data_IF_642411404392
#
_entry.id   IF_642411404392
#
_cell.length_a   1.000
_cell.length_b   1.000
_cell.length_c   1.000
_cell.angle_alpha   90.00
_cell.angle_beta   90.00
_cell.angle_gamma   90.00
#
_symmetry.space_group_name_H-M   'P 1'
#
loop_
_entity.id
_entity.type
_entity.pdbx_description
1 polymer ?
#
# COMPACT_ATOMS: atom_id res chain seq x y z
N UNK A 1 3.86 -80.49 25.18
CA UNK A 1 3.72 -81.35 26.92
C UNK A 1 5.38 -80.86 26.55
N UNK A 2 5.95 -79.91 27.15
CA UNK A 2 6.37 -80.02 29.27
C UNK A 2 6.12 -77.93 28.91
N UNK A 3 5.37 -77.34 29.89
CA UNK A 3 5.99 -76.18 30.36
C UNK A 3 6.73 -76.30 31.48
N UNK A 4 7.96 -75.36 31.55
CA UNK A 4 8.49 -75.04 32.88
C UNK A 4 8.95 -73.87 33.23
N UNK A 5 8.16 -72.42 33.58
CA UNK A 5 8.61 -71.69 35.04
C UNK A 5 9.23 -70.75 34.79
N UNK A 6 9.39 -69.60 35.53
CA UNK A 6 10.14 -68.60 36.29
C UNK A 6 11.08 -69.05 37.58
N UNK A 7 12.44 -68.09 36.92
CA UNK A 7 12.60 -67.58 38.44
C UNK A 7 13.21 -66.07 38.15
N UNK A 8 12.91 -65.20 38.79
CA UNK A 8 13.36 -63.70 39.11
C UNK A 8 14.64 -63.32 39.83
N UNK A 9 15.49 -63.00 39.69
CA UNK A 9 16.32 -62.16 40.83
C UNK A 9 17.35 -62.49 41.02
N UNK A 10 18.73 -61.80 40.87
CA UNK A 10 19.17 -60.65 41.71
C UNK A 10 20.20 -60.12 41.43
N UNK A 11 20.21 -58.43 41.72
CA UNK A 11 21.25 -57.38 41.46
C UNK A 11 22.52 -57.47 41.83
N UNK A 12 23.55 -57.08 41.27
CA UNK A 12 24.39 -56.67 41.55
C UNK A 12 25.25 -55.63 40.56
N UNK A 13 25.81 -54.39 41.03
CA UNK A 13 26.01 -53.18 41.01
C UNK A 13 26.86 -53.25 40.82
N UNK A 14 27.37 -52.75 39.76
CA UNK A 14 28.80 -52.08 38.76
C UNK A 14 28.29 -50.99 38.14
N UNK A 15 29.00 -50.03 39.63
CA UNK A 15 29.01 -48.76 39.55
C UNK A 15 29.92 -47.61 38.36
N UNK A 16 29.35 -47.39 36.93
CA UNK A 16 29.83 -47.01 35.84
C UNK A 16 30.01 -45.42 36.20
N UNK A 17 30.92 -45.00 36.42
CA UNK A 17 30.81 -43.08 36.70
C UNK A 17 30.98 -42.83 35.28
N UNK A 18 29.78 -41.90 35.29
CA UNK A 18 29.68 -41.54 33.87
C UNK A 18 30.55 -39.77 34.43
N UNK A 19 31.41 -39.99 33.19
CA UNK A 19 33.21 -39.14 33.11
C UNK A 19 31.72 -37.57 32.39
N UNK A 20 31.69 -36.78 32.51
CA UNK A 20 31.04 -35.72 32.15
C UNK A 20 31.93 -35.66 30.82
N UNK A 21 31.12 -35.82 29.46
CA UNK A 21 31.85 -35.21 28.13
C UNK A 21 31.22 -34.20 28.14
N UNK A 22 32.01 -32.98 28.04
CA UNK A 22 32.40 -31.71 27.99
C UNK A 22 31.95 -31.40 26.80
N UNK A 23 30.54 -31.03 26.80
CA UNK A 23 30.17 -30.17 24.92
C UNK A 23 30.90 -29.27 24.77
N UNK A 24 31.40 -29.06 23.34
CA UNK A 24 32.60 -27.61 22.81
C UNK A 24 31.70 -27.12 22.88
N UNK A 25 31.54 -25.87 23.72
CA UNK A 25 30.90 -24.56 22.99
C UNK A 25 31.71 -24.15 21.77
N UNK A 26 30.86 -23.97 20.78
CA UNK A 26 31.25 -23.70 19.17
C UNK A 26 31.21 -21.96 19.95
N UNK A 27 31.95 -20.93 20.05
CA UNK A 27 32.28 -19.91 20.58
C UNK A 27 32.78 -19.63 18.09
N UNK A 28 31.53 -19.16 17.66
CA UNK A 28 31.46 -18.90 16.69
C UNK A 28 31.89 -17.63 16.17
N UNK A 29 33.40 -17.72 16.15
CA UNK A 29 34.37 -16.84 15.93
C UNK A 29 33.90 -15.96 13.79
N UNK A 30 33.32 -15.15 14.53
CA UNK A 30 32.41 -14.68 13.05
C UNK A 30 33.85 -14.13 12.33
N UNK A 31 33.90 -14.97 10.83
CA UNK A 31 35.27 -14.45 10.18
C UNK A 31 34.92 -13.15 9.78
N UNK A 32 35.80 -11.85 10.21
CA UNK A 32 35.35 -10.63 9.79
C UNK A 32 35.42 -10.59 8.38
N UNK A 33 36.08 -11.31 7.48
CA UNK A 33 36.57 -11.20 5.93
C UNK A 33 35.09 -11.65 5.38
N UNK A 34 34.47 -12.78 5.97
CA UNK A 34 32.88 -13.12 5.03
C UNK A 34 31.84 -11.91 5.62
N UNK A 35 32.02 -11.23 6.90
CA UNK A 35 31.14 -10.50 7.20
C UNK A 35 31.46 -8.92 6.48
N UNK A 36 32.32 -8.68 6.48
CA UNK A 36 32.90 -7.66 5.18
C UNK A 36 32.13 -7.91 3.68
N UNK A 37 32.31 -9.27 3.38
CA UNK A 37 31.86 -9.35 2.41
C UNK A 37 30.58 -9.71 2.16
N UNK A 38 29.34 -10.01 3.26
CA UNK A 38 27.86 -9.63 3.00
C UNK A 38 27.87 -8.17 3.27
N UNK A 39 27.98 -7.27 4.10
CA UNK A 39 27.74 -6.08 4.40
C UNK A 39 27.96 -5.50 2.92
N UNK A 40 29.25 -5.97 2.10
CA UNK A 40 30.08 -4.99 0.92
C UNK A 40 28.85 -5.59 0.04
N UNK A 41 28.18 -6.69 0.03
CA UNK A 41 27.25 -6.95 -1.40
C UNK A 41 26.02 -6.55 -1.04
N UNK A 42 25.50 -6.88 -0.11
CA UNK A 42 23.99 -5.69 0.28
C UNK A 42 24.37 -3.81 0.10
N UNK A 43 25.63 -3.26 -0.24
CA UNK A 43 25.56 -1.81 -0.12
C UNK A 43 25.90 -1.81 -1.46
N UNK A 44 26.18 -3.08 -2.23
CA UNK A 44 26.39 -2.28 -3.67
C UNK A 44 25.13 -2.68 -4.58
N UNK A 45 24.24 -4.08 -3.59
CA UNK A 45 23.28 -4.77 -4.28
C UNK A 45 21.83 -3.34 -3.56
N UNK A 46 22.18 -2.36 -2.90
CA UNK A 46 21.25 -1.02 -2.86
C UNK A 46 22.24 0.02 -3.63
N UNK A 47 22.93 0.19 -3.64
CA UNK A 47 23.66 1.37 -4.55
C UNK A 47 22.98 0.56 -5.68
N UNK A 48 23.46 -0.62 -6.51
CA UNK A 48 22.40 -0.86 -7.87
C UNK A 48 21.29 -0.67 -7.85
N UNK A 49 20.50 -0.64 -6.64
CA UNK A 49 18.98 -0.75 -6.88
C UNK A 49 18.29 0.44 -6.35
N UNK A 50 19.11 2.00 -5.78
CA UNK A 50 19.14 2.82 -5.50
C UNK A 50 19.03 3.95 -6.91
N UNK A 51 19.53 3.76 -8.19
CA UNK A 51 19.57 4.96 -9.14
C UNK A 51 18.23 4.55 -9.53
N UNK A 52 16.77 4.76 -9.82
CA UNK A 52 16.89 6.10 -10.16
C UNK A 52 15.55 7.26 -9.79
N UNK A 53 15.82 7.56 -8.54
CA UNK A 53 14.72 8.43 -8.33
C UNK A 53 15.03 9.94 -8.64
N UNK A 54 15.20 10.60 -8.87
CA UNK A 54 15.64 12.24 -9.49
C UNK A 54 16.94 12.37 -9.76
N UNK A 55 17.60 11.77 -11.10
CA UNK A 55 17.99 13.16 -12.24
C UNK A 55 18.00 13.16 -13.11
N UNK A 56 17.50 14.21 -13.59
CA UNK A 56 16.68 14.85 -14.88
C UNK A 56 18.09 15.53 -15.31
N UNK A 57 19.15 15.17 -15.16
CA UNK A 57 20.22 16.22 -15.47
C UNK A 57 21.48 15.54 -16.38
N UNK A 58 21.91 15.96 -17.79
CA UNK A 58 22.87 15.76 -18.37
C UNK A 58 23.65 14.62 -18.99
N UNK A 59 22.70 14.40 -19.80
CA UNK A 59 23.21 12.93 -20.97
C UNK A 59 23.42 14.05 -22.07
N UNK A 60 24.49 15.27 -21.86
CA UNK A 60 25.27 15.73 -22.98
C UNK A 60 25.64 14.75 -23.89
N UNK A 61 25.03 14.26 -25.57
CA UNK A 61 25.80 13.63 -26.20
C UNK A 61 24.45 13.10 -27.02
N UNK A 62 23.42 13.24 -26.84
CA UNK A 62 22.23 12.68 -27.99
C UNK A 62 22.09 13.60 -28.69
N UNK A 63 22.26 13.07 -30.14
CA UNK A 63 21.62 14.42 -31.63
C UNK A 63 20.11 14.21 -31.59
N UNK A 64 19.94 15.45 -30.42
CA UNK A 64 18.22 15.36 -30.44
C UNK A 64 17.17 15.89 -31.82
N UNK A 65 16.97 15.02 -32.67
CA UNK A 65 16.31 14.92 -33.57
C UNK A 65 15.28 16.13 -33.35
N UNK A 66 14.95 17.71 -34.43
CA UNK A 66 14.59 18.67 -33.70
C UNK A 66 13.22 18.47 -32.69
N UNK A 67 13.59 19.23 -31.83
CA UNK A 67 12.63 18.93 -30.74
C UNK A 67 11.46 20.24 -30.88
N UNK A 68 10.14 19.95 -31.50
CA UNK A 68 9.61 20.14 -30.57
C UNK A 68 8.59 19.18 -29.80
N UNK A 69 9.40 19.96 -28.56
CA UNK A 69 8.92 19.23 -27.39
C UNK A 69 7.52 20.11 -26.89
N UNK A 70 6.40 20.32 -27.97
CA UNK A 70 5.14 20.82 -28.02
C UNK A 70 4.18 19.98 -27.35
N UNK A 71 4.75 18.86 -26.12
CA UNK A 71 3.03 18.31 -25.39
C UNK A 71 3.14 19.13 -24.59
N UNK A 72 2.33 20.44 -24.37
CA UNK A 72 2.12 20.56 -22.95
C UNK A 72 1.22 19.69 -22.34
N UNK A 73 1.82 19.67 -20.72
CA UNK A 73 1.31 18.76 -19.77
C UNK A 73 0.03 18.79 -20.35
N UNK A 74 -0.35 17.03 -20.65
CA UNK A 74 -2.40 17.03 -20.88
C UNK A 74 -2.58 16.63 -19.43
N UNK A 75 -3.10 17.87 -18.47
CA UNK A 75 -4.28 18.17 -17.86
C UNK A 75 -5.36 17.11 -18.01
N UNK A 76 -5.47 16.09 -17.54
CA UNK A 76 -6.18 15.11 -17.60
C UNK A 76 -7.63 15.52 -16.14
N UNK A 77 -8.86 15.36 -16.87
CA UNK A 77 -9.90 15.54 -16.08
C UNK A 77 -10.06 14.87 -14.38
N UNK A 78 -10.15 15.55 -13.77
CA UNK A 78 -10.05 14.34 -12.25
C UNK A 78 -11.35 14.70 -11.61
N UNK A 79 -11.93 14.33 -11.42
CA UNK A 79 -13.37 14.69 -10.11
C UNK A 79 -12.95 13.67 -8.66
N UNK A 80 -13.12 14.62 -7.84
CA UNK A 80 -12.95 14.44 -6.34
C UNK A 80 -13.82 14.21 -5.56
N UNK A 81 -14.65 13.07 -5.07
CA UNK A 81 -15.71 13.02 -4.37
C UNK A 81 -15.25 12.99 -2.98
N UNK A 82 -14.99 14.29 -2.24
CA UNK A 82 -15.19 14.35 -0.91
C UNK A 82 -15.99 14.32 0.02
N UNK A 83 -15.98 14.39 1.11
CA UNK A 83 -17.04 14.30 1.86
C UNK A 83 -17.81 15.23 2.04
N UNK A 84 -18.64 16.25 1.58
CA UNK A 84 -19.13 17.30 1.61
C UNK A 84 -19.27 17.62 -0.02
N UNK A 85 -18.20 17.60 -0.98
CA UNK A 85 -18.36 18.30 -1.79
C UNK A 85 -17.44 17.64 -3.33
N UNK A 86 -17.70 18.06 -4.12
CA UNK A 86 -17.70 17.58 -5.72
C UNK A 86 -16.58 18.54 -6.19
N UNK A 87 -15.59 18.02 -6.21
CA UNK A 87 -14.29 18.71 -7.23
C UNK A 87 -14.42 18.57 -8.48
N UNK A 88 -13.95 19.29 -9.87
CA UNK A 88 -13.30 19.19 -10.85
C UNK A 88 -11.88 19.46 -10.86
N UNK A 89 -11.04 19.05 -10.88
CA UNK A 89 -9.46 19.46 -10.58
C UNK A 89 -9.20 19.94 -9.28
N UNK A 90 -9.09 21.42 -9.05
CA UNK A 90 -9.06 21.99 -8.29
C UNK A 90 -10.03 22.96 -8.33
N UNK A 91 -11.00 23.00 -8.74
CA UNK A 91 -12.32 23.81 -8.26
C UNK A 91 -13.71 23.25 -7.78
N UNK A 92 -14.53 23.53 -6.28
CA UNK A 92 -15.57 22.95 -6.31
C UNK A 92 -16.38 23.51 -7.08
N UNK A 93 -17.18 22.11 -6.79
CA UNK A 93 -18.20 22.47 -8.17
C UNK A 93 -19.49 22.28 -7.45
N UNK A 94 -20.06 22.01 -6.70
CA UNK A 94 -21.23 21.52 -5.50
C UNK A 94 -21.11 20.92 -4.14
N UNK A 95 -22.17 20.80 -3.11
CA UNK A 95 -22.26 20.56 -2.07
C UNK A 95 -23.08 18.80 -2.64
N UNK A 96 -22.29 17.84 -1.84
CA UNK A 96 -23.60 16.64 -2.30
C UNK A 96 -24.56 16.37 -1.46
N UNK A 97 -25.15 17.59 -0.46
CA UNK A 97 -26.28 17.68 0.58
C UNK A 97 -27.00 17.95 -1.23
N UNK A 98 -26.81 19.23 -1.90
CA UNK A 98 -27.56 19.66 -3.13
C UNK A 98 -27.80 18.73 -3.90
N UNK A 99 -26.62 17.61 -4.20
CA UNK A 99 -26.92 16.71 -5.43
C UNK A 99 -28.13 15.70 -4.53
N UNK A 100 -27.79 15.37 -2.99
CA UNK A 100 -28.90 14.31 -2.72
C UNK A 100 -30.70 14.79 -2.42
N UNK A 101 -30.44 15.93 -2.40
CA UNK A 101 -32.04 16.83 -2.92
C UNK A 101 -32.45 16.67 -4.08
N UNK A 102 -31.87 16.45 -4.82
CA UNK A 102 -32.16 16.81 -6.67
C UNK A 102 -31.89 15.13 -6.80
N UNK A 103 -33.95 14.74 -7.81
CA UNK A 103 -33.66 13.24 -8.36
C UNK A 103 -33.67 13.20 -9.53
N UNK A 104 -32.58 14.00 -10.11
CA UNK A 104 -32.65 14.19 -11.28
C UNK A 104 -30.76 13.52 -11.55
N UNK A 105 -30.85 12.32 -12.65
CA UNK A 105 -29.57 11.48 -12.86
C UNK A 105 -28.64 12.05 -13.05
N UNK A 106 -28.96 13.05 -13.57
CA UNK A 106 -27.53 14.35 -14.27
C UNK A 106 -27.20 15.01 -12.79
N UNK A 107 -25.76 15.68 -12.92
CA UNK A 107 -25.70 16.83 -11.69
C UNK A 107 -25.52 18.05 -12.35
N UNK A 108 -26.53 18.92 -12.66
CA UNK A 108 -26.11 20.15 -13.52
C UNK A 108 -25.07 20.93 -13.83
N UNK A 109 -24.51 21.29 -12.66
CA UNK A 109 -23.12 21.90 -11.84
C UNK A 109 -21.57 21.01 -12.65
N UNK A 110 -21.92 20.31 -12.49
CA UNK A 110 -20.80 19.05 -12.67
C UNK A 110 -20.77 19.03 -14.53
N UNK A 111 -22.27 18.86 -15.20
CA UNK A 111 -22.01 18.74 -16.45
C UNK A 111 -21.73 20.08 -17.14
N UNK A 112 -21.80 21.51 -16.60
CA UNK A 112 -21.89 22.24 -16.73
C UNK A 112 -20.11 22.82 -16.75
N UNK A 113 -19.56 22.30 -15.93
CA UNK A 113 -18.11 22.53 -15.50
C UNK A 113 -17.44 21.42 -16.65
N UNK A 114 -17.64 20.25 -16.91
CA UNK A 114 -16.84 19.26 -17.64
C UNK A 114 -17.43 19.82 -18.93
N UNK A 115 -18.79 20.81 -19.54
CA UNK A 115 -18.35 21.08 -20.72
C UNK A 115 -17.63 22.77 -21.14
N UNK A 116 -17.26 23.50 -20.22
CA UNK A 116 -16.20 24.12 -20.03
C UNK A 116 -14.84 23.81 -20.27
N UNK A 117 -14.65 22.86 -19.07
CA UNK A 117 -13.52 21.93 -19.51
C UNK A 117 -13.37 21.85 -20.91
N UNK A 118 -14.04 21.01 -21.52
CA UNK A 118 -14.16 20.74 -22.83
C UNK A 118 -14.30 21.79 -23.94
N UNK A 119 -14.68 22.95 -23.88
CA UNK A 119 -14.44 24.41 -24.48
C UNK A 119 -13.05 24.45 -24.57
N UNK A 120 -12.40 24.52 -23.43
CA UNK A 120 -11.06 25.05 -22.84
C UNK A 120 -9.95 24.14 -23.63
N UNK A 121 -10.59 23.29 -24.25
CA UNK A 121 -9.67 22.16 -25.06
C UNK A 121 -9.55 22.67 -26.40
N UNK A 122 -8.28 23.04 -27.16
CA UNK A 122 -8.49 23.26 -28.79
C UNK A 122 -8.82 22.29 -29.51
N UNK A 123 -8.24 21.24 -29.30
CA UNK A 123 -7.82 19.89 -30.18
C UNK A 123 -8.24 18.54 -29.30
N UNK A 124 -9.14 17.83 -30.10
CA UNK A 124 -9.33 16.61 -29.57
C UNK A 124 -8.42 15.78 -30.48
N UNK A 125 -7.72 14.47 -29.90
CA UNK A 125 -6.91 13.61 -30.40
C UNK A 125 -8.19 12.40 -31.13
N UNK A 126 -7.58 11.59 -32.11
CA UNK A 126 -8.32 11.28 -32.86
C UNK A 126 -9.02 9.93 -32.13
N UNK A 127 -7.88 9.42 -30.45
CA UNK A 127 -8.39 8.57 -29.47
C UNK A 127 -9.49 9.13 -29.18
N UNK A 128 -10.32 10.61 -28.47
CA UNK A 128 -10.80 10.91 -27.74
C UNK A 128 -12.15 11.03 -28.59
N UNK A 129 -11.73 11.41 -29.69
CA UNK A 129 -12.52 11.72 -30.89
C UNK A 129 -13.37 9.98 -30.91
N UNK A 130 -12.76 8.97 -30.83
CA UNK A 130 -13.52 7.51 -30.96
C UNK A 130 -14.01 7.03 -29.58
N UNK A 131 -12.95 7.02 -28.57
CA UNK A 131 -13.60 6.66 -27.29
C UNK A 131 -13.97 7.73 -26.15
N UNK A 132 -14.15 8.64 -26.65
CA UNK A 132 -14.83 9.42 -25.49
C UNK A 132 -13.27 10.52 -24.78
N UNK A 133 -13.36 11.91 -23.85
CA UNK A 133 -12.61 11.79 -23.14
C UNK A 133 -12.03 11.29 -21.81
N UNK A 134 -11.27 11.33 -21.08
CA UNK A 134 -10.30 10.72 -20.20
C UNK A 134 -10.82 11.51 -19.00
N UNK A 135 -11.55 10.56 -18.11
CA UNK A 135 -11.74 11.12 -16.45
C UNK A 135 -11.41 10.33 -15.19
N UNK A 136 -10.64 10.99 -14.64
CA UNK A 136 -10.22 10.02 -13.33
C UNK A 136 -11.65 10.31 -12.00
N UNK A 137 -12.02 9.54 -11.84
CA UNK A 137 -12.87 9.55 -10.28
C UNK A 137 -12.31 9.16 -9.13
N UNK A 138 -12.08 10.01 -8.47
CA UNK A 138 -11.49 9.50 -7.02
C UNK A 138 -12.54 9.93 -6.25
N UNK A 139 -12.31 9.14 -4.47
CA UNK A 139 -13.42 9.06 -4.12
C UNK A 139 -13.17 8.02 -2.86
N UNK A 140 -13.12 8.31 -1.40
CA UNK A 140 -13.68 7.20 -0.74
C UNK A 140 -14.07 5.86 -1.02
N UNK A 141 -13.96 5.06 -0.35
CA UNK A 141 -14.86 4.01 -0.27
C UNK A 141 -16.05 4.23 0.86
N UNK A 142 -16.45 5.07 1.40
CA UNK A 142 -17.96 5.67 2.13
C UNK A 142 -18.78 6.35 0.88
N UNK A 143 -18.14 6.66 0.07
CA UNK A 143 -19.14 7.17 -1.13
C UNK A 143 -20.07 6.67 -1.58
N UNK A 144 -21.32 6.71 -1.56
CA UNK A 144 -22.70 5.80 -1.69
C UNK A 144 -22.73 5.82 -3.47
N UNK A 145 -23.18 4.26 -3.71
CA UNK A 145 -22.97 3.68 -4.83
C UNK A 145 -23.80 4.66 -5.53
N UNK A 146 -24.78 4.92 -5.50
CA UNK A 146 -25.32 6.00 -5.79
C UNK A 146 -25.24 7.59 -6.61
N UNK A 147 -24.69 7.58 -5.68
CA UNK A 147 -23.81 9.42 -6.05
C UNK A 147 -23.06 8.73 -6.98
N UNK A 148 -21.66 7.65 -6.58
CA UNK A 148 -20.98 7.34 -7.80
C UNK A 148 -21.72 7.30 -9.01
N UNK A 149 -22.86 6.34 -9.40
CA UNK A 149 -23.41 6.49 -11.02
C UNK A 149 -24.03 7.25 -11.53
N UNK A 150 -24.36 8.46 -10.50
CA UNK A 150 -24.93 10.10 -10.84
C UNK A 150 -23.86 10.99 -11.74
N UNK A 151 -22.21 10.63 -10.92
CA UNK A 151 -21.26 10.97 -11.14
C UNK A 151 -21.56 10.72 -12.69
N UNK A 152 -20.79 9.26 -12.89
CA UNK A 152 -20.56 8.47 -13.82
C UNK A 152 -21.49 9.07 -15.22
N UNK A 153 -22.68 9.45 -14.44
CA UNK A 153 -23.79 9.39 -15.53
C UNK A 153 -23.67 10.77 -16.16
N UNK A 154 -23.34 11.29 -15.48
CA UNK A 154 -22.44 13.02 -15.71
C UNK A 154 -21.87 12.60 -16.55
N UNK A 155 -20.61 12.17 -16.48
CA UNK A 155 -19.73 12.23 -17.11
C UNK A 155 -19.81 11.54 -18.14
N UNK A 156 -20.67 10.28 -18.62
CA UNK A 156 -20.74 9.86 -19.89
C UNK A 156 -21.70 10.51 -20.76
N UNK A 157 -22.80 11.63 -20.17
CA UNK A 157 -23.81 12.67 -20.89
C UNK A 157 -22.49 13.86 -21.53
N UNK A 158 -21.79 14.11 -20.95
CA UNK A 158 -20.24 15.06 -21.68
C UNK A 158 -19.14 14.73 -21.98
N UNK A 159 -19.16 13.48 -22.98
CA UNK A 159 -18.86 12.48 -23.69
C UNK A 159 -17.66 12.64 -22.91
N UNK A 160 -17.15 12.08 -21.63
CA UNK A 160 -15.89 11.55 -20.42
C UNK A 160 -16.81 9.90 -20.29
N UNK A 161 -16.12 9.08 -21.81
CA UNK A 161 -16.57 7.60 -21.53
C UNK A 161 -15.20 6.81 -21.35
N UNK A 162 -13.85 7.53 -21.14
CA UNK A 162 -12.49 6.44 -20.70
C UNK A 162 -12.90 6.97 -19.26
N UNK A 163 -13.08 6.19 -18.47
CA UNK A 163 -13.59 6.49 -17.00
C UNK A 163 -12.60 5.38 -16.11
N UNK A 164 -11.43 6.13 -15.53
CA UNK A 164 -10.57 5.54 -14.41
C UNK A 164 -11.37 5.83 -13.23
N UNK A 165 -11.15 4.95 -12.27
CA UNK A 165 -11.92 4.87 -10.82
C UNK A 165 -10.93 4.45 -10.07
N UNK A 166 -9.87 5.27 -8.96
CA UNK A 166 -8.80 5.36 -8.45
C UNK A 166 -9.96 5.57 -6.60
N UNK A 167 -9.99 4.46 -5.85
CA UNK A 167 -10.85 4.03 -4.20
C UNK A 167 -9.59 4.07 -3.42
N UNK A 168 -9.60 4.85 -2.32
CA UNK A 168 -8.63 4.39 -1.16
C UNK A 168 -9.33 3.14 -0.59
N UNK A 169 -8.86 1.62 -0.72
CA UNK A 169 -8.75 1.28 0.09
C UNK A 169 -7.86 1.13 1.22
N UNK A 170 -8.42 1.59 2.03
CA UNK A 170 -7.93 0.73 3.76
C UNK A 170 -8.18 -0.51 3.82
N UNK A 171 -7.39 -1.55 3.55
CA UNK A 171 -7.36 -2.85 3.65
C UNK A 171 -7.42 -2.98 4.87
N UNK A 172 -8.39 -3.60 5.70
CA UNK A 172 -8.89 -3.72 6.77
C UNK A 172 -8.58 -5.25 6.26
N UNK A 173 -6.71 -5.20 6.67
CA UNK A 173 -6.62 -6.67 7.13
C UNK A 173 -6.83 -7.09 8.37
N UNK A 174 -7.74 -7.83 8.57
CA UNK A 174 -8.25 -8.74 9.82
C UNK A 174 -7.42 -9.37 9.93
N UNK A 175 -6.20 -9.22 10.86
CA UNK A 175 -5.03 -9.85 11.49
C UNK A 175 -6.30 -10.46 12.81
N UNK A 176 -6.84 -11.98 12.69
CA UNK A 176 -7.36 -12.28 13.74
C UNK A 176 -5.83 -12.44 15.05
N UNK A 177 -6.19 -11.54 16.11
CA UNK A 177 -5.26 -11.43 17.12
C UNK A 177 -5.44 -12.90 17.27
N UNK A 178 -4.17 -13.94 17.65
CA UNK A 178 -4.01 -15.03 18.00
C UNK A 178 -3.72 -14.52 19.17
N UNK A 179 -4.32 -14.56 20.73
CA UNK A 179 -3.56 -14.37 22.10
C UNK A 179 -3.70 -16.18 22.33
N UNK A 180 -1.70 -16.70 22.95
CA UNK A 180 -1.64 -17.77 23.93
C UNK A 180 -1.33 -17.01 24.96
N UNK A 181 -1.77 -16.85 26.29
CA UNK A 181 -1.95 -17.13 27.23
C UNK A 181 -1.23 -17.55 27.87
N UNK A 182 0.05 -16.95 28.89
CA UNK A 182 1.10 -17.61 29.85
C UNK A 182 2.25 -16.63 30.55
N UNK A 183 1.47 -16.69 31.91
CA UNK A 183 2.39 -16.33 32.87
C UNK A 183 3.32 -15.91 33.12
N UNK A 184 3.62 -14.71 33.56
CA UNK A 184 4.80 -14.01 34.30
C UNK A 184 4.78 -13.04 35.59
N UNK A 185 4.34 -13.36 36.82
CA UNK A 185 4.64 -12.28 37.63
C UNK A 185 5.71 -11.80 38.23
N UNK A 186 5.98 -10.50 37.85
CA UNK A 186 6.53 -9.89 38.93
C UNK A 186 6.45 -8.67 39.35
N UNK A 187 5.60 -9.02 40.46
CA UNK A 187 5.97 -7.65 41.70
C UNK A 187 6.74 -6.91 41.83
N UNK A 188 6.94 -5.31 41.88
CA UNK A 188 8.02 -4.61 42.83
C UNK A 188 7.96 -3.02 41.80
N UNK A 189 7.83 -2.45 42.12
CA UNK A 189 7.23 -1.59 43.87
C UNK A 189 6.62 -0.02 44.03
N UNK A 190 5.71 -0.02 44.89
CA UNK A 190 5.01 1.25 44.95
C UNK A 190 5.89 1.59 46.33
N UNK A 191 6.67 2.30 46.62
CA UNK A 191 7.28 3.34 47.62
C UNK A 191 6.60 4.63 47.70
N UNK A 192 5.32 5.06 48.18
CA UNK A 192 5.07 6.40 49.07
C UNK A 192 6.02 6.62 49.86
N UNK A 193 6.21 8.17 49.56
CA UNK A 193 6.79 9.14 50.72
C UNK A 193 6.18 10.61 49.61
N UNK A 194 5.18 11.15 50.91
CA UNK A 194 4.48 12.52 50.81
C UNK A 194 5.32 12.39 52.33
N UNK A 195 5.71 13.64 52.87
CA UNK A 195 6.08 14.37 53.90
C UNK A 195 6.73 15.56 54.00
N UNK A 196 6.05 17.15 53.88
CA UNK A 196 5.60 17.60 55.50
C UNK A 196 6.21 16.89 56.49
#
# INVERSE_FOLDING_TARGET
>A
MIKTSLNTSHLEQSNLNFSSVKKPAFATKLNLVALMDIFTILVFFLLLNSGDANQLENAKFVKLPDSSAKSAPHVEASIIIGEDEIWLNNESIILIEEVAQSKEKIIGPLAEALQAYTEKKETFTSYEKANGLAVTIMGDKSVSYSLLERVMATCSAENFRDISLAVNRIASSSILVAQPNGSGTEQSANVQGGAK
#
